data_IF_729512339940
#
_entry.id   IF_729512339940
#
_cell.length_a   1.000
_cell.length_b   1.000
_cell.length_c   1.000
_cell.angle_alpha   90.00
_cell.angle_beta   90.00
_cell.angle_gamma   90.00
#
_symmetry.space_group_name_H-M   'P 1'
#
loop_
_entity.id
_entity.type
_entity.pdbx_description
1 polymer ?
#
# COMPACT_ATOMS: atom_id res chain seq x y z
N UNK A 1 -1.45 25.07 5.04
CA UNK A 1 -1.30 24.42 5.93
C UNK A 1 -0.30 23.01 5.03
N UNK A 2 0.83 22.55 5.78
CA UNK A 2 1.26 21.35 4.90
C UNK A 2 0.60 20.57 4.91
N UNK A 3 0.58 19.74 3.10
CA UNK A 3 -0.47 18.26 3.36
C UNK A 3 -0.01 17.19 4.69
N UNK A 4 -1.17 16.21 4.48
CA UNK A 4 -0.89 15.04 5.63
C UNK A 4 -0.63 13.76 5.09
N UNK A 5 0.30 12.97 4.66
CA UNK A 5 0.36 11.88 4.02
C UNK A 5 0.46 10.78 4.80
N UNK A 6 -0.53 9.28 5.04
CA UNK A 6 -0.05 8.41 5.47
C UNK A 6 0.53 7.25 4.64
N UNK A 7 1.40 6.95 5.13
CA UNK A 7 2.07 5.81 4.59
C UNK A 7 1.81 4.58 5.58
N UNK A 8 1.28 3.54 4.49
CA UNK A 8 1.17 2.30 5.40
C UNK A 8 1.81 1.46 4.40
N UNK A 9 2.96 0.39 5.69
CA UNK A 9 3.33 -0.76 5.46
C UNK A 9 2.65 -2.36 5.86
N UNK A 10 2.21 -2.72 4.72
CA UNK A 10 1.90 -4.37 4.60
C UNK A 10 3.00 -5.33 4.83
N UNK A 11 4.00 -5.02 4.21
CA UNK A 11 5.31 -5.96 4.51
C UNK A 11 6.15 -5.99 5.96
N UNK A 12 5.82 -7.37 6.31
CA UNK A 12 6.49 -7.98 7.59
C UNK A 12 8.00 -7.80 7.66
N UNK A 13 9.14 -7.73 7.15
CA UNK A 13 10.26 -7.66 6.65
C UNK A 13 10.73 -6.05 7.03
N UNK A 14 10.99 -5.82 8.09
CA UNK A 14 11.84 -4.61 8.09
C UNK A 14 13.29 -4.22 7.15
N UNK A 15 13.14 -2.79 7.00
CA UNK A 15 14.41 -2.54 5.81
C UNK A 15 14.38 -3.34 4.40
N UNK A 16 13.54 -4.51 4.45
CA UNK A 16 13.26 -4.78 3.19
C UNK A 16 12.49 -4.28 1.85
N UNK A 17 12.15 -4.97 1.00
CA UNK A 17 12.30 -4.05 -0.51
C UNK A 17 11.22 -3.60 -0.40
N UNK A 18 9.65 -3.81 0.35
CA UNK A 18 8.40 -3.02 0.41
C UNK A 18 8.71 -1.81 1.29
N UNK A 19 9.63 -2.29 2.40
CA UNK A 19 9.81 -1.46 3.65
C UNK A 19 10.54 -0.33 3.30
N UNK A 20 11.75 -0.40 2.43
CA UNK A 20 12.22 0.68 1.73
C UNK A 20 11.98 1.79 1.16
N UNK A 21 10.90 0.90 0.06
CA UNK A 21 10.59 1.69 -1.42
C UNK A 21 9.14 2.41 -0.64
N UNK A 22 8.45 2.48 0.21
CA UNK A 22 7.52 2.94 1.08
C UNK A 22 8.13 3.99 1.77
N UNK A 23 9.59 3.78 2.75
CA UNK A 23 10.38 4.78 3.05
C UNK A 23 10.36 5.58 2.52
N UNK A 24 10.94 5.47 0.92
CA UNK A 24 12.09 6.17 -0.04
C UNK A 24 10.60 7.30 -0.61
N UNK A 25 9.24 6.54 -0.52
CA UNK A 25 8.09 7.27 -0.92
C UNK A 25 7.79 8.28 0.02
N UNK A 26 7.80 7.86 1.30
CA UNK A 26 7.63 8.91 2.55
C UNK A 26 8.37 9.93 2.43
N UNK A 27 9.90 9.77 2.10
CA UNK A 27 10.50 11.04 2.40
C UNK A 27 10.80 12.01 0.94
N UNK A 28 10.08 11.35 0.00
CA UNK A 28 9.60 12.19 -1.33
C UNK A 28 9.13 13.18 -0.76
N UNK A 29 7.48 13.14 0.07
CA UNK A 29 6.40 13.56 0.18
C UNK A 29 7.08 14.56 1.33
N UNK A 30 8.22 14.08 2.30
CA UNK A 30 8.55 14.94 3.24
C UNK A 30 9.22 16.02 2.97
N UNK A 31 9.93 16.09 1.78
CA UNK A 31 10.68 16.95 1.13
C UNK A 31 10.20 17.57 0.49
N UNK A 32 8.87 17.35 -0.45
CA UNK A 32 8.01 18.16 -0.92
C UNK A 32 7.29 18.99 0.26
N UNK A 33 7.28 19.14 1.54
CA UNK A 33 7.01 19.87 2.73
C UNK A 33 5.87 19.09 3.18
N UNK A 34 5.40 18.05 2.81
CA UNK A 34 4.41 17.37 3.72
C UNK A 34 4.37 17.16 5.29
N UNK A 35 3.74 16.61 6.04
CA UNK A 35 3.73 16.24 7.16
C UNK A 35 3.55 14.41 7.17
N UNK A 36 4.55 13.67 7.02
CA UNK A 36 3.76 12.06 6.57
C UNK A 36 4.13 11.28 8.09
N UNK A 37 2.77 10.68 8.10
CA UNK A 37 2.63 9.06 9.56
C UNK A 37 2.95 8.38 8.89
N UNK A 38 3.41 7.32 9.80
CA UNK A 38 3.55 5.97 8.92
C UNK A 38 2.83 4.82 9.72
N UNK A 39 2.23 3.86 9.26
CA UNK A 39 1.95 2.71 9.92
C UNK A 39 2.24 1.37 9.59
N UNK A 40 3.27 0.59 10.05
CA UNK A 40 3.68 -0.69 10.11
C UNK A 40 2.66 -1.88 10.39
N UNK A 41 1.71 -2.62 9.36
CA UNK A 41 0.56 -2.97 9.66
C UNK A 41 1.26 -4.82 10.58
N UNK A 42 2.27 -4.85 10.91
CA UNK A 42 3.12 -6.27 11.32
C UNK A 42 2.76 -5.74 13.01
N UNK A 43 2.62 -4.95 12.64
CA UNK A 43 3.11 -4.19 14.57
C UNK A 43 2.20 -3.61 15.33
N UNK A 44 1.08 -3.56 14.53
CA UNK A 44 -0.21 -2.95 15.09
C UNK A 44 -0.98 -4.09 16.19
N UNK A 45 -1.44 -3.71 17.54
CA UNK A 45 -2.32 -4.33 18.02
C UNK A 45 -3.29 -5.46 17.09
N UNK A 46 -3.58 -6.26 17.66
CA UNK A 46 -4.67 -7.31 16.41
C UNK A 46 -6.11 -6.44 16.20
N UNK A 47 -6.21 -7.11 15.26
CA UNK A 47 -6.79 -6.47 14.02
C UNK A 47 -7.38 -7.66 13.07
N UNK A 48 -8.61 -7.56 12.63
CA UNK A 48 -9.09 -8.34 11.62
C UNK A 48 -9.65 -7.33 10.69
N UNK A 49 -10.11 -8.29 8.92
CA UNK A 49 -10.38 -7.48 8.25
C UNK A 49 -11.88 -7.07 8.22
N UNK A 50 -13.11 -6.90 7.29
CA UNK A 50 -14.71 -6.40 7.44
C UNK A 50 -15.18 -7.77 7.70
N UNK A 51 -16.04 -7.78 8.72
CA UNK A 51 -16.61 -8.21 9.15
C UNK A 51 -18.19 -8.28 8.87
N UNK A 52 -18.55 -7.65 7.79
CA UNK A 52 -19.62 -7.05 7.30
C UNK A 52 -20.55 -7.03 8.11
N UNK A 53 -20.61 -6.32 9.25
CA UNK A 53 -21.46 -5.86 10.43
C UNK A 53 -22.52 -4.40 10.08
N UNK A 54 -21.87 -3.85 8.61
CA UNK A 54 -22.76 -2.54 8.29
C UNK A 54 -22.67 -2.28 9.25
N UNK A 55 -21.94 -1.22 10.31
CA UNK A 55 -22.16 -0.17 11.23
C UNK A 55 -22.15 0.98 10.49
N UNK A 56 -21.13 1.04 9.39
CA UNK A 56 -20.16 1.84 9.00
C UNK A 56 -21.44 2.24 7.61
N UNK A 57 -22.73 1.89 7.67
CA UNK A 57 -23.49 2.04 6.57
C UNK A 57 -24.72 2.78 7.32
N UNK A 58 -25.03 2.88 8.39
CA UNK A 58 -25.73 3.74 9.23
C UNK A 58 -25.61 5.29 9.35
N UNK A 59 -26.99 6.14 9.43
CA UNK A 59 -26.31 7.47 8.98
C UNK A 59 -25.48 8.10 10.13
N UNK A 60 -25.63 7.76 11.40
CA UNK A 60 -24.21 8.26 11.98
C UNK A 60 -23.05 7.91 11.96
N UNK A 61 -22.34 6.75 11.03
CA UNK A 61 -21.28 6.71 11.02
C UNK A 61 -21.25 5.96 9.38
N UNK A 62 -21.75 7.04 8.93
CA UNK A 62 -21.17 7.02 7.28
C UNK A 62 -19.88 7.02 6.63
N UNK A 63 -19.73 6.14 5.96
CA UNK A 63 -18.14 6.13 5.46
C UNK A 63 -16.96 5.90 6.67
N UNK A 64 -17.35 5.40 7.76
CA UNK A 64 -16.73 5.23 9.02
C UNK A 64 -16.35 3.91 9.30
N UNK A 65 -15.53 2.86 9.91
CA UNK A 65 -15.73 1.79 10.30
C UNK A 65 -15.71 2.05 11.39
N UNK A 66 -16.78 1.08 12.39
CA UNK A 66 -17.22 1.04 13.39
C UNK A 66 -16.57 0.28 14.60
N UNK A 67 -15.83 -0.68 14.19
CA UNK A 67 -14.90 -2.26 14.31
C UNK A 67 -13.80 -1.11 14.88
N UNK A 68 -13.61 -1.78 16.56
CA UNK A 68 -12.85 -0.78 17.14
C UNK A 68 -11.67 -1.93 17.12
N UNK A 69 -10.25 -1.78 16.65
CA UNK A 69 -8.76 -2.72 17.01
C UNK A 69 -8.08 -1.66 16.71
N UNK A 70 -6.63 -2.41 16.13
CA UNK A 70 -5.12 -2.24 15.83
C UNK A 70 -5.32 -1.16 14.07
N UNK A 71 -6.43 -1.47 13.31
CA UNK A 71 -6.80 -0.55 12.17
C UNK A 71 -7.65 0.47 12.25
N UNK A 72 -8.30 0.61 13.43
CA UNK A 72 -8.97 2.26 13.96
C UNK A 72 -7.54 2.91 13.17
N UNK A 73 -6.59 3.84 13.90
CA UNK A 73 -6.38 4.46 13.84
C UNK A 73 -5.43 5.13 12.59
N UNK A 74 -5.53 3.38 11.39
CA UNK A 74 -5.00 3.57 9.97
C UNK A 74 -5.93 4.39 9.09
N UNK A 75 -7.44 3.85 9.92
CA UNK A 75 -8.57 3.82 8.72
C UNK A 75 -8.94 5.94 9.01
N UNK A 76 -8.95 6.23 10.10
CA UNK A 76 -8.99 6.81 10.74
C UNK A 76 -7.98 8.20 10.10
N UNK A 77 -6.60 8.08 10.21
CA UNK A 77 -6.10 8.73 9.60
C UNK A 77 -5.32 8.88 8.25
N UNK A 78 -6.37 7.77 7.64
CA UNK A 78 -6.39 7.97 5.67
C UNK A 78 -7.40 9.19 5.37
N UNK A 79 -8.87 8.75 6.29
CA UNK A 79 -9.77 9.29 5.76
C UNK A 79 -9.46 10.68 6.17
N UNK A 80 -8.52 11.44 6.85
CA UNK A 80 -8.67 12.97 7.18
C UNK A 80 -7.01 13.22 6.09
N UNK A 81 -6.16 12.16 5.44
CA UNK A 81 -5.02 12.39 5.07
C UNK A 81 -5.54 13.28 3.24
N UNK A 82 -4.51 13.52 3.12
CA UNK A 82 -4.01 14.44 1.58
C UNK A 82 -3.51 13.87 0.68
N UNK A 83 -2.95 12.68 1.08
CA UNK A 83 -2.78 11.13 0.54
C UNK A 83 -2.10 10.21 0.69
N UNK A 84 -2.44 9.39 -0.19
CA UNK A 84 -1.46 7.98 0.99
C UNK A 84 -1.13 6.79 0.05
N UNK A 85 0.38 6.41 0.66
CA UNK A 85 0.97 5.58 0.17
C UNK A 85 0.84 4.09 0.81
N UNK A 86 0.17 3.32 -0.15
CA UNK A 86 -0.13 1.99 0.70
C UNK A 86 1.31 1.00 -0.31
N UNK A 87 1.68 -0.45 0.85
CA UNK A 87 2.56 -0.92 0.01
C UNK A 87 2.53 -2.35 0.50
N UNK A 88 2.76 -2.95 0.53
CA UNK A 88 2.53 -4.65 0.42
C UNK A 88 3.93 -5.67 -0.82
N UNK A 89 4.60 -6.37 -0.24
CA UNK A 89 5.00 -7.77 -0.97
C UNK A 89 3.42 -8.30 -1.07
N UNK A 90 3.77 -9.25 -2.63
CA UNK A 90 3.08 -10.25 -3.36
C UNK A 90 3.60 -11.15 -2.40
N UNK A 91 2.49 -11.96 -1.90
CA UNK A 91 2.30 -13.57 -1.55
C UNK A 91 1.61 -14.12 -2.05
N UNK A 92 1.98 -15.33 -2.86
CA UNK A 92 1.27 -16.32 -3.69
C UNK A 92 0.22 -15.97 -4.27
N UNK A 93 -0.06 -14.97 -5.24
CA UNK A 93 -0.22 -14.13 -6.43
C UNK A 93 -1.22 -12.72 -6.10
N UNK A 94 -1.12 -12.45 -4.36
CA UNK A 94 -1.76 -11.70 -3.68
C UNK A 94 -1.35 -10.77 -2.84
N UNK A 95 -1.96 -9.66 -2.47
CA UNK A 95 -1.20 -8.97 -1.37
C UNK A 95 -1.41 -9.58 -0.01
N UNK A 96 -0.44 -9.41 0.81
CA UNK A 96 -0.84 -9.70 1.71
C UNK A 96 -1.89 -9.54 2.64
N UNK A 97 -2.23 -10.60 3.74
CA UNK A 97 -3.25 -10.72 4.63
C UNK A 97 -3.33 -9.23 5.05
N UNK A 98 -2.50 -9.15 5.57
CA UNK A 98 -2.42 -7.61 6.49
C UNK A 98 -2.94 -6.23 5.40
N UNK A 99 -2.05 -6.61 4.96
CA UNK A 99 -3.00 -5.71 3.28
C UNK A 99 -4.38 -5.61 3.52
N UNK A 100 -4.93 -7.23 2.79
CA UNK A 100 -6.27 -7.21 2.61
C UNK A 100 -7.28 -6.39 3.48
N UNK A 101 -6.71 -7.28 4.64
CA UNK A 101 -7.96 -6.69 5.95
C UNK A 101 -7.55 -4.97 6.16
N UNK A 102 -6.79 -4.24 5.89
CA UNK A 102 -7.09 -2.92 6.05
C UNK A 102 -8.24 -2.74 4.35
N UNK A 103 -8.05 -3.30 2.91
CA UNK A 103 -8.37 -2.70 1.91
C UNK A 103 -9.76 -3.07 2.19
N UNK A 104 -10.09 -4.49 2.74
CA UNK A 104 -11.68 -5.00 2.31
C UNK A 104 -12.07 -3.67 3.81
N UNK A 105 -11.76 -3.34 4.93
CA UNK A 105 -12.50 -1.72 5.81
C UNK A 105 -12.57 -1.14 5.01
N UNK A 106 -11.02 -0.10 4.18
CA UNK A 106 -11.08 0.84 3.46
C UNK A 106 -11.98 0.71 2.21
N UNK A 107 -11.98 0.03 2.06
CA UNK A 107 -13.23 0.49 0.41
C UNK A 107 -14.85 -0.28 1.29
N UNK A 108 -14.39 -1.06 2.12
CA UNK A 108 -16.31 -1.27 2.32
C UNK A 108 -16.55 -0.43 3.22
N UNK A 109 -16.07 0.83 4.08
CA UNK A 109 -16.30 1.88 4.74
C UNK A 109 -17.58 3.07 3.76
N UNK A 110 -16.70 3.06 2.78
CA UNK A 110 -17.22 3.99 1.44
C UNK A 110 -17.94 3.58 0.35
N UNK A 111 -17.94 2.46 0.51
CA UNK A 111 -19.20 1.77 -0.46
C UNK A 111 -20.26 2.24 0.07
N UNK A 112 -21.66 2.51 -0.51
CA UNK A 112 -23.08 3.12 -0.25
C UNK A 112 -24.28 2.20 -0.67
N UNK A 113 -24.07 0.74 -1.92
CA UNK A 113 -24.72 0.44 -2.56
C UNK A 113 -25.59 1.75 -3.68
N UNK A 114 -25.81 2.58 -3.44
CA UNK A 114 -26.47 3.53 -3.92
C UNK A 114 -26.09 3.51 -5.22
N UNK A 115 -26.54 3.37 -6.38
CA UNK A 115 -26.36 3.31 -7.84
C UNK A 115 -25.93 4.79 -7.99
N UNK A 116 -26.47 5.74 -8.18
CA UNK A 116 -25.86 7.09 -8.40
C UNK A 116 -24.62 7.63 -7.65
N UNK A 117 -25.00 7.31 -6.54
CA UNK A 117 -23.56 7.95 -5.63
C UNK A 117 -23.08 6.53 -4.75
N UNK A 118 -21.84 5.77 -5.53
CA UNK A 118 -21.61 4.83 -5.01
C UNK A 118 -20.51 4.55 -3.90
N UNK A 119 -19.84 5.94 -3.89
CA UNK A 119 -19.00 6.25 -2.75
C UNK A 119 -19.42 7.23 -1.67
N UNK A 120 -18.97 7.42 -0.53
CA UNK A 120 -19.45 8.46 0.45
C UNK A 120 -17.68 8.64 0.99
N UNK A 121 -17.37 8.90 0.80
CA UNK A 121 -15.96 9.40 0.34
C UNK A 121 -16.03 10.78 0.42
N UNK A 122 -15.77 11.69 1.16
CA UNK A 122 -16.01 13.35 1.49
C UNK A 122 -15.52 13.78 0.62
N UNK A 123 -13.92 13.47 0.75
CA UNK A 123 -12.91 14.02 -0.84
C UNK A 123 -12.42 12.29 -1.59
N UNK A 124 -11.86 12.55 -2.67
CA UNK A 124 -11.06 11.61 -3.42
C UNK A 124 -9.77 11.82 -2.61
N UNK A 125 -8.52 11.01 -2.09
CA UNK A 125 -7.54 10.88 -1.70
C UNK A 125 -6.64 10.40 -2.75
N UNK A 126 -5.61 11.24 -3.11
CA UNK A 126 -4.97 10.49 -4.20
C UNK A 126 -4.14 9.19 -3.19
N UNK A 127 -3.75 8.28 -4.17
CA UNK A 127 -3.29 6.61 -3.99
C UNK A 127 -1.82 6.47 -4.54
N UNK A 128 -0.49 5.94 -4.10
CA UNK A 128 0.10 5.53 -4.40
C UNK A 128 0.47 3.61 -3.79
N UNK A 129 0.04 2.73 -4.79
CA UNK A 129 -0.11 1.81 -4.67
C UNK A 129 1.34 0.94 -4.72
N UNK A 130 2.40 0.72 -4.01
CA UNK A 130 3.40 -0.17 -4.19
C UNK A 130 3.67 -1.26 -4.38
N UNK A 131 4.17 -2.17 -5.23
CA UNK A 131 4.00 -4.05 -4.65
C UNK A 131 5.23 -4.40 -5.02
N UNK A 132 5.92 -5.26 -4.33
CA UNK A 132 7.37 -5.88 -4.44
C UNK A 132 6.90 -7.67 -4.55
N UNK A 133 8.06 -8.26 -5.68
CA UNK A 133 7.54 -9.90 -5.86
C UNK A 133 8.54 -10.26 -6.08
N UNK A 134 8.91 -11.45 -5.82
CA UNK A 134 9.94 -12.32 -6.45
C UNK A 134 9.80 -12.57 -7.99
N UNK A 135 8.57 -13.03 -8.62
CA UNK A 135 8.16 -12.86 -10.20
C UNK A 135 8.37 -11.45 -10.91
N UNK A 136 8.65 -10.96 -12.04
CA UNK A 136 8.69 -10.19 -12.82
C UNK A 136 7.56 -9.04 -12.76
N UNK A 137 8.10 -7.87 -13.15
CA UNK A 137 6.76 -6.47 -12.94
C UNK A 137 5.62 -6.88 -13.75
N UNK A 138 5.66 -8.07 -14.82
CA UNK A 138 4.27 -8.06 -15.07
C UNK A 138 3.33 -9.50 -14.86
N UNK A 139 4.33 -10.07 -14.22
CA UNK A 139 3.52 -11.03 -13.44
C UNK A 139 2.03 -11.03 -12.91
N UNK A 140 2.23 -9.71 -12.51
CA UNK A 140 0.61 -9.63 -11.48
C UNK A 140 0.14 -8.32 -11.84
N UNK A 141 0.00 -8.12 -13.80
CA UNK A 141 -0.36 -7.15 -14.28
C UNK A 141 -1.94 -7.14 -13.73
N UNK A 142 -3.28 -8.21 -13.85
CA UNK A 142 -4.45 -7.87 -13.57
C UNK A 142 -4.53 -7.94 -12.62
N UNK A 143 -4.08 -8.41 -11.20
CA UNK A 143 -4.32 -8.21 -9.90
C UNK A 143 -4.03 -6.46 -9.52
N UNK A 144 -3.07 -5.75 -10.00
CA UNK A 144 -2.62 -4.46 -9.44
C UNK A 144 -3.86 -3.64 -10.43
N UNK A 145 -4.34 -4.08 -11.68
CA UNK A 145 -5.44 -3.24 -12.90
C UNK A 145 -6.59 -3.32 -11.74
N UNK A 146 -7.04 -4.68 -10.94
CA UNK A 146 -8.52 -4.63 -10.28
C UNK A 146 -7.81 -3.97 -8.78
N UNK A 147 -7.04 -3.36 -8.09
CA UNK A 147 -6.71 -3.01 -7.31
C UNK A 147 -6.98 -1.01 -7.22
N UNK A 148 -5.68 -1.14 -8.63
CA UNK A 148 -5.93 0.17 -8.77
C UNK A 148 -7.71 0.69 -9.32
N UNK A 149 -8.19 -0.11 -9.64
CA UNK A 149 -9.61 0.20 -10.51
C UNK A 149 -10.73 0.43 -9.09
N UNK A 150 -10.37 -0.31 -8.13
CA UNK A 150 -11.13 -0.70 -6.51
C UNK A 150 -10.25 1.11 -5.78
N UNK A 151 -9.70 0.83 -5.52
CA UNK A 151 -9.22 2.52 -5.11
C UNK A 151 -9.40 3.65 -5.53
N UNK A 152 -9.16 3.45 -7.08
CA UNK A 152 -9.64 5.10 -8.05
C UNK A 152 -11.17 5.17 -7.85
N UNK A 153 -11.96 3.95 -7.37
CA UNK A 153 -13.40 4.54 -7.27
C UNK A 153 -13.86 4.63 -5.88
N UNK A 154 -13.15 4.25 -4.95
CA UNK A 154 -13.25 4.65 -3.71
C UNK A 154 -12.19 5.07 -2.71
N UNK A 155 -11.63 5.49 -3.15
CA UNK A 155 -10.50 6.21 -2.62
C UNK A 155 -10.12 7.60 -2.85
N UNK A 156 -9.21 7.51 -4.41
CA UNK A 156 -9.43 8.32 -5.33
C UNK A 156 -8.39 7.88 -6.04
N UNK A 157 -7.86 8.95 -7.20
CA UNK A 157 -7.17 8.63 -8.22
C UNK A 157 -5.50 7.68 -7.87
N UNK A 158 -5.23 6.81 -8.42
CA UNK A 158 -4.05 5.73 -7.90
C UNK A 158 -3.12 5.37 -8.83
N UNK A 159 -1.62 5.96 -8.55
CA UNK A 159 -0.90 5.24 -9.55
C UNK A 159 -0.23 3.99 -8.55
N UNK A 160 0.59 3.34 -9.40
CA UNK A 160 1.15 1.81 -9.20
C UNK A 160 2.80 1.98 -9.45
N UNK A 161 3.30 1.71 -8.52
CA UNK A 161 4.51 1.02 -8.53
C UNK A 161 4.87 -0.34 -8.42
N UNK A 162 5.48 -1.00 -8.89
CA UNK A 162 5.78 -2.22 -9.09
C UNK A 162 7.43 -2.56 -8.98
N UNK A 163 7.98 -3.47 -8.05
CA UNK A 163 9.13 -3.95 -8.04
C UNK A 163 9.27 -5.51 -8.41
N UNK A 164 9.50 -5.85 -9.59
CA UNK A 164 9.87 -7.26 -9.46
C UNK A 164 10.75 -7.86 -9.58
N UNK A 165 10.78 -9.18 -9.57
CA UNK A 165 12.59 -10.26 -9.84
C UNK A 165 13.08 -9.22 -8.33
N UNK A 166 12.72 -9.09 -7.01
CA UNK A 166 13.36 -8.66 -6.08
C UNK A 166 14.09 -9.71 -5.52
N UNK A 167 14.97 -9.37 -4.73
CA UNK A 167 15.78 -10.44 -3.68
C UNK A 167 15.04 -10.54 -2.69
N UNK A 168 15.28 -12.00 -2.09
CA UNK A 168 14.86 -12.41 -1.14
C UNK A 168 15.31 -12.56 0.27
N UNK A 169 16.25 -12.92 -0.15
CA UNK A 169 17.54 -13.91 1.01
C UNK A 169 19.09 -12.79 0.58
N UNK A 170 19.66 -12.09 1.77
CA UNK A 170 20.94 -11.50 1.48
C UNK A 170 22.09 -12.57 0.94
N UNK A 171 21.79 -13.91 1.26
CA UNK A 171 22.85 -14.79 1.58
C UNK A 171 21.76 -16.13 1.09
N UNK A 172 21.93 -16.87 -0.11
CA UNK A 172 21.32 -17.50 -0.72
C UNK A 172 21.31 -18.91 -0.49
N UNK A 173 23.00 -19.41 0.08
CA UNK A 173 23.51 -20.20 0.26
C UNK A 173 23.56 -20.82 1.61
N UNK A 174 22.70 -20.09 2.33
CA UNK A 174 22.47 -20.22 3.78
C UNK A 174 21.54 -21.11 4.13
N UNK A 175 20.82 -21.62 2.82
CA UNK A 175 19.69 -22.44 2.68
C UNK A 175 20.00 -23.83 3.13
N UNK A 176 19.16 -24.57 3.39
CA UNK A 176 19.01 -26.25 3.45
C UNK A 176 19.01 -26.52 2.35
N UNK A 177 17.89 -25.75 1.30
CA UNK A 177 17.35 -26.37 0.07
C UNK A 177 17.73 -25.64 -1.28
N UNK A 178 17.78 -26.12 -2.49
CA UNK A 178 18.10 -25.49 -3.92
C UNK A 178 16.88 -24.36 -4.44
N UNK A 179 17.77 -23.63 -4.80
CA UNK A 179 16.78 -22.30 -5.10
C UNK A 179 17.11 -22.67 -6.69
N UNK A 180 16.32 -23.51 -7.33
CA UNK A 180 16.58 -24.00 -8.67
C UNK A 180 14.92 -22.99 -10.05
N UNK A 181 14.20 -22.53 -8.80
CA UNK A 181 12.85 -21.72 -9.43
C UNK A 181 13.56 -20.68 -10.09
N UNK A 182 14.63 -20.00 -9.72
CA UNK A 182 14.90 -18.61 -10.53
C UNK A 182 16.35 -18.54 -9.93
N UNK A 183 17.28 -17.74 -10.75
CA UNK A 183 18.49 -17.14 -10.81
C UNK A 183 18.85 -16.35 -9.73
N UNK A 184 19.05 -16.86 -9.03
CA UNK A 184 19.71 -15.81 -7.66
C UNK A 184 20.68 -15.54 -7.65
N UNK A 185 21.91 -15.01 -8.78
CA UNK A 185 22.96 -14.21 -9.03
C UNK A 185 22.19 -13.24 -10.11
N UNK A 186 21.11 -13.38 -10.72
CA UNK A 186 20.12 -13.10 -11.32
C UNK A 186 19.90 -11.59 -10.64
N UNK A 187 19.26 -12.25 -9.60
CA UNK A 187 18.22 -10.94 -8.02
C UNK A 187 19.05 -10.76 -7.49
N UNK A 188 20.63 -10.82 -7.17
CA UNK A 188 21.65 -10.01 -6.64
C UNK A 188 22.07 -8.63 -7.55
N UNK A 189 22.48 -8.87 -9.03
CA UNK A 189 22.45 -8.10 -9.94
C UNK A 189 21.40 -7.25 -10.47
N UNK A 190 20.36 -7.16 -10.49
CA UNK A 190 19.17 -6.61 -10.15
C UNK A 190 18.89 -5.40 -9.00
N UNK A 191 19.04 -6.41 -7.99
CA UNK A 191 19.27 -5.48 -6.51
C UNK A 191 20.27 -4.47 -6.49
N UNK A 192 21.15 -4.45 -7.41
CA UNK A 192 22.13 -3.78 -6.78
C UNK A 192 22.34 -2.38 -8.01
N UNK A 193 21.25 -3.01 -9.66
CA UNK A 193 21.74 -2.17 -10.97
C UNK A 193 20.06 -1.40 -10.84
N UNK A 194 19.09 -2.45 -11.02
CA UNK A 194 17.89 -1.82 -10.94
C UNK A 194 16.76 -1.10 -9.55
N UNK A 195 16.92 -2.15 -8.70
CA UNK A 195 16.60 -1.85 -6.90
C UNK A 195 16.78 -0.32 -6.84
N UNK A 196 17.95 0.30 -7.06
CA UNK A 196 18.18 1.90 -6.67
C UNK A 196 17.22 2.61 -7.53
N UNK A 197 17.27 2.35 -8.72
CA UNK A 197 16.21 3.61 -9.53
C UNK A 197 15.26 3.12 -9.15
N UNK A 198 14.46 2.29 -8.56
CA UNK A 198 12.84 2.06 -7.84
C UNK A 198 13.04 3.50 -6.95
N UNK A 199 13.84 2.65 -6.20
CA UNK A 199 14.27 3.61 -4.88
C UNK A 199 13.75 5.12 -4.98
N UNK A 200 14.57 5.00 -6.24
CA UNK A 200 14.37 6.93 -7.07
C UNK A 200 13.08 7.08 -7.41
N UNK A 201 12.39 6.25 -8.18
CA UNK A 201 11.32 6.22 -8.53
C UNK A 201 10.16 6.40 -7.36
N UNK A 202 10.18 5.73 -6.32
CA UNK A 202 9.49 5.81 -5.65
C UNK A 202 9.55 7.12 -4.55
N UNK A 203 10.72 7.78 -4.08
CA UNK A 203 10.55 9.04 -3.63
C UNK A 203 10.53 9.77 -4.26
N UNK A 204 10.01 9.84 -6.10
CA UNK A 204 9.74 11.03 -6.97
C UNK A 204 8.32 10.85 -6.88
N UNK A 205 7.19 9.96 -6.93
CA UNK A 205 6.43 9.44 -6.77
C UNK A 205 5.33 10.07 -5.64
N UNK A 206 5.94 9.58 -4.34
CA UNK A 206 5.84 10.35 -2.94
C UNK A 206 5.90 11.70 -3.47
N UNK A 207 6.76 12.51 -3.39
CA UNK A 207 7.14 14.00 -4.12
C UNK A 207 5.83 14.42 -4.48
N UNK A 208 5.86 13.77 -5.81
CA UNK A 208 4.25 14.05 -6.87
C UNK A 208 3.46 13.86 -6.00
N UNK A 209 3.00 12.83 -5.18
CA UNK A 209 1.49 12.67 -4.60
C UNK A 209 1.32 13.92 -3.87
N UNK A 210 2.28 14.79 -3.01
CA UNK A 210 2.15 16.36 -2.47
C UNK A 210 1.55 17.07 -3.36
N UNK A 211 1.84 17.37 -4.52
CA UNK A 211 1.41 18.09 -5.85
C UNK A 211 0.31 17.79 -6.39
N UNK A 212 -0.45 16.99 -6.28
CA UNK A 212 -1.13 16.38 -7.55
C UNK A 212 -3.07 17.12 -6.62
N UNK A 213 -3.19 17.54 -5.56
CA UNK A 213 -4.16 17.85 -5.05
C UNK A 213 -4.62 20.02 -5.15
N UNK A 214 -3.49 20.21 -6.08
CA UNK A 214 -4.32 22.08 -6.81
C UNK A 214 -4.77 21.90 -7.97
#
# INVERSE_FOLDING_TARGET
MAKRIIAVNAGPRKGWNTDTLIGEAARGAGSAGAEVERFDLFRLERYTGCVSCFGCKKEKNKGRCVCRDGLTPVLDAIREADGVILGSPNYLSELTASFLALYERLIFQNLTYNRETPCCAARPVPVLLIMTSNAPDTAYADLLRRYRQTLERFVGPTEVLVSGDTLQLDDYGKTDWPWSMFDAEAKRRRHETVFPLERRAAYERGAALVCRGE
#
